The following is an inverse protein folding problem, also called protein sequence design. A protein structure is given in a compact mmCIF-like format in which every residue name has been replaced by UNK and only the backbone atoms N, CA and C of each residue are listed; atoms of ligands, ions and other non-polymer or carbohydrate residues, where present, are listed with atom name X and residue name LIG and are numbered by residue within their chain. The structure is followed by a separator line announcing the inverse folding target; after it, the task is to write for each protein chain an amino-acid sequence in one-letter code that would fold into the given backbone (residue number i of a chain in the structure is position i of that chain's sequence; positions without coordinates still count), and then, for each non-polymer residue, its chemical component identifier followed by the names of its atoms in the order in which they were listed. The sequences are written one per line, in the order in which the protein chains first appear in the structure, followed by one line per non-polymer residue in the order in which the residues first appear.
data_IF_291195262798
#
_entry.id   IF_291195262798
#
_cell.length_a   1.000
_cell.length_b   1.000
_cell.length_c   1.000
_cell.angle_alpha   90.00
_cell.angle_beta   90.00
_cell.angle_gamma   90.00
#
_symmetry.space_group_name_H-M   'P 1'
#
loop_
_entity.id
_entity.type
_entity.pdbx_description
1 polymer ?
#
# COMPACT_ATOMS: atom_id res chain seq x y z
N UNK A 1 9.85 16.87 2.70
CA UNK A 1 9.23 16.54 1.87
C UNK A 1 9.26 15.31 0.91
N UNK A 2 8.48 14.04 1.38
CA UNK A 2 8.66 12.67 0.32
C UNK A 2 8.18 13.22 -1.24
N UNK A 3 9.07 12.86 -1.90
CA UNK A 3 8.68 12.87 -3.41
C UNK A 3 7.81 11.47 -3.37
N UNK A 4 8.27 10.57 -2.67
CA UNK A 4 6.87 9.23 -2.72
C UNK A 4 5.38 9.27 -2.39
N UNK A 5 5.87 10.05 -1.93
CA UNK A 5 4.48 10.36 -0.69
C UNK A 5 3.56 11.47 -1.71
N UNK A 6 4.91 12.31 -2.14
CA UNK A 6 3.70 13.21 -3.61
C UNK A 6 3.31 12.38 -4.76
N UNK A 7 4.18 11.45 -5.15
CA UNK A 7 3.47 10.90 -6.27
C UNK A 7 2.10 9.85 -5.85
N UNK A 8 2.47 9.64 -4.78
CA UNK A 8 1.29 8.55 -4.03
C UNK A 8 -0.03 9.73 -3.71
N UNK A 9 -0.16 10.15 -3.76
CA UNK A 9 -0.95 11.94 -3.85
C UNK A 9 -1.26 11.92 -5.25
N UNK A 10 -0.68 12.14 -6.23
CA UNK A 10 -1.13 12.80 -7.48
C UNK A 10 -1.52 11.44 -8.33
N UNK A 11 -1.11 10.51 -7.69
CA UNK A 11 -1.48 9.31 -8.46
C UNK A 11 -2.73 8.08 -8.00
N UNK A 12 -2.69 8.81 -6.63
CA UNK A 12 -4.15 7.68 -5.86
C UNK A 12 -5.10 7.53 -6.40
N UNK A 13 -5.86 8.04 -7.56
CA UNK A 13 -7.27 7.46 -8.12
C UNK A 13 -6.58 6.52 -8.58
N UNK A 14 -5.33 6.26 -9.39
CA UNK A 14 -5.15 5.21 -10.40
C UNK A 14 -4.69 3.46 -9.21
N UNK A 15 -4.12 4.36 -8.06
CA UNK A 15 -3.64 3.34 -7.48
C UNK A 15 -4.69 2.50 -6.61
N UNK A 16 -6.20 3.88 -5.96
CA UNK A 16 -7.15 2.95 -5.62
C UNK A 16 -7.61 2.42 -6.56
N UNK A 17 -8.36 2.98 -8.45
CA UNK A 17 -8.55 1.83 -9.19
C UNK A 17 -8.12 0.46 -9.59
N UNK A 18 -6.60 0.17 -9.29
CA UNK A 18 -5.97 -0.96 -9.05
C UNK A 18 -6.06 -1.81 -7.79
N UNK A 19 -6.51 -1.13 -6.92
CA UNK A 19 -6.65 -2.11 -5.66
C UNK A 19 -8.23 -2.21 -5.76
N UNK A 20 -8.90 -1.72 -5.54
CA UNK A 20 -10.22 -2.30 -6.17
C UNK A 20 -10.45 -3.15 -7.12
N UNK A 21 -9.67 -3.21 -8.00
CA UNK A 21 -9.46 -4.41 -8.97
C UNK A 21 -9.30 -5.98 -8.50
N UNK A 22 -8.59 -5.95 -7.67
CA UNK A 22 -7.93 -6.78 -6.34
C UNK A 22 -8.66 -6.70 -5.06
N UNK A 23 -9.78 -6.57 -4.92
CA UNK A 23 -11.23 -6.75 -3.87
C UNK A 23 -10.21 -6.10 -3.05
N UNK A 24 -9.87 -4.70 -2.89
CA UNK A 24 -9.25 -3.61 -1.57
C UNK A 24 -10.75 -2.90 -1.46
N UNK A 25 -10.96 -2.77 -0.49
CA UNK A 25 -11.49 -1.71 0.23
C UNK A 25 -10.95 -0.53 0.35
N UNK A 26 -10.00 -0.51 0.86
CA UNK A 26 -8.86 0.67 0.99
C UNK A 26 -7.09 0.31 1.04
N UNK A 27 -6.73 1.50 0.81
CA UNK A 27 -4.99 1.07 0.69
C UNK A 27 -4.26 2.54 1.34
N UNK A 28 -3.33 1.92 2.22
CA UNK A 28 -2.67 2.93 2.73
C UNK A 28 -1.34 3.05 2.68
N UNK A 29 -0.77 3.80 2.72
CA UNK A 29 1.08 3.75 2.48
C UNK A 29 1.47 3.86 4.04
N UNK A 30 2.61 3.27 4.62
CA UNK A 30 2.91 3.18 5.88
C UNK A 30 4.94 3.02 5.58
N UNK A 31 5.41 2.87 6.82
CA UNK A 31 6.74 2.44 6.47
C UNK A 31 7.45 4.28 6.32
N UNK A 32 8.68 4.13 5.51
CA UNK A 32 9.56 4.84 5.60
C UNK A 32 8.95 6.37 4.60
N UNK A 33 8.32 5.98 3.46
CA UNK A 33 7.77 6.84 2.97
C UNK A 33 6.16 7.45 3.75
N UNK A 34 5.30 6.88 4.24
CA UNK A 34 4.78 7.31 5.33
C UNK A 34 5.34 8.44 6.15
N UNK A 35 6.38 8.08 6.70
CA UNK A 35 7.12 9.15 7.39
C UNK A 35 7.97 10.14 7.18
N UNK A 36 8.24 10.26 5.49
CA UNK A 36 8.63 11.47 5.09
C UNK A 36 10.51 10.80 5.01
N UNK A 37 10.76 9.74 5.39
CA UNK A 37 12.12 9.35 5.45
C UNK A 37 12.67 8.24 4.45
N UNK A 38 11.51 8.41 3.03
CA UNK A 38 12.56 7.56 1.95
C UNK A 38 13.85 7.77 1.66
N UNK A 39 14.18 7.03 1.08
CA UNK A 39 15.80 7.44 -0.25
C UNK A 39 15.29 6.85 -1.42
N UNK A 40 16.18 7.54 -2.17
CA UNK A 40 16.01 6.72 -3.84
C UNK A 40 16.42 5.10 -3.85
N UNK A 41 16.24 4.48 -2.48
CA UNK A 41 15.97 3.31 -2.74
C UNK A 41 14.80 2.34 -1.86
N UNK A 42 14.29 3.48 -1.35
CA UNK A 42 12.71 2.85 -0.72
C UNK A 42 11.69 2.23 -1.60
N UNK A 43 11.60 1.41 -0.68
CA UNK A 43 10.27 0.82 -1.36
C UNK A 43 9.26 1.29 -0.78
N UNK A 44 8.13 0.72 -1.71
CA UNK A 44 6.65 1.26 -1.12
C UNK A 44 6.21 0.08 -0.47
N UNK A 45 5.28 0.21 0.90
CA UNK A 45 5.17 -0.24 2.53
C UNK A 45 3.38 0.27 1.80
N UNK A 46 2.79 -0.85 1.42
CA UNK A 46 1.33 -0.85 1.22
C UNK A 46 0.25 -1.15 2.80
N UNK A 47 -0.43 -0.74 3.39
CA UNK A 47 -1.32 -1.87 4.01
C UNK A 47 -2.73 -1.25 3.47
N UNK A 48 -3.29 -3.06 3.42
CA UNK A 48 -4.46 -2.73 2.62
C UNK A 48 -5.59 -3.35 3.36
N UNK A 49 -6.66 -3.17 2.81
CA UNK A 49 -8.29 -3.82 3.76
C UNK A 49 -9.00 -4.38 2.50
N UNK A 50 -8.46 -5.75 2.54
CA UNK A 50 -9.37 -6.38 1.65
C UNK A 50 -10.91 -6.86 2.02
N UNK A 51 -11.83 -6.62 0.59
CA UNK A 51 -12.84 -7.82 1.20
C UNK A 51 -13.29 -9.03 1.62
N UNK A 52 -13.93 -9.12 2.15
CA UNK A 52 -13.79 -10.76 2.75
C UNK A 52 -13.96 -12.04 2.10
N UNK A 53 -14.45 -12.07 0.71
CA UNK A 53 -14.29 -13.08 -0.38
C UNK A 53 -12.65 -12.72 -0.89
N UNK A 54 -12.02 -12.05 -0.57
CA UNK A 54 -10.55 -11.89 -0.98
C UNK A 54 -10.12 -13.23 -0.79
N UNK A 55 -8.98 -13.07 -1.32
CA UNK A 55 -8.15 -14.56 -1.57
C UNK A 55 -6.73 -13.96 -1.84
N UNK A 56 -5.46 -15.10 -1.30
CA UNK A 56 -4.20 -14.57 -1.38
C UNK A 56 -3.62 -14.55 -2.66
N UNK A 57 -4.65 -14.54 -3.72
CA UNK A 57 -4.57 -14.46 -5.51
C UNK A 57 -4.35 -12.90 -5.56
N UNK A 58 -5.49 -12.34 -4.73
CA UNK A 58 -5.71 -10.93 -4.90
C UNK A 58 -4.56 -10.06 -4.62
N UNK A 59 -3.76 -10.93 -3.34
CA UNK A 59 -2.60 -9.65 -3.15
C UNK A 59 -1.62 -10.01 -3.47
N UNK A 60 -1.40 -11.45 -3.82
CA UNK A 60 -0.27 -11.23 -5.15
C UNK A 60 -0.45 -10.48 -6.59
N UNK A 61 -1.73 -10.48 -6.94
CA UNK A 61 -1.91 -10.44 -8.49
C UNK A 61 -2.05 -8.25 -7.57
N UNK A 62 -2.31 -7.78 -6.94
CA UNK A 62 -2.08 -6.46 -6.54
C UNK A 62 -0.93 -6.09 -6.38
N UNK A 63 -0.11 -6.88 -5.78
CA UNK A 63 1.37 -6.60 -5.40
C UNK A 63 2.02 -6.27 -6.96
N UNK A 64 2.12 -7.41 -8.03
CA UNK A 64 2.57 -7.67 -9.15
C UNK A 64 1.99 -6.48 -9.82
N UNK A 65 0.55 -5.82 -10.34
CA UNK A 65 -0.08 -5.02 -11.13
C UNK A 65 0.91 -3.22 -10.38
N UNK A 66 0.79 -3.25 -9.20
CA UNK A 66 1.02 -1.72 -8.43
C UNK A 66 2.53 -1.89 -8.42
N UNK A 67 3.85 -2.97 -8.70
CA UNK A 67 4.86 -3.02 -8.75
C UNK A 67 5.17 -2.62 -10.13
N UNK A 68 4.37 -3.13 -10.94
CA UNK A 68 4.45 -3.03 -12.65
C UNK A 68 4.59 -1.24 -13.25
N UNK A 69 2.62 -0.72 -12.70
CA UNK A 69 2.90 0.36 -12.42
C UNK A 69 3.92 1.40 -12.38
N UNK A 70 4.24 1.30 -10.91
CA UNK A 70 5.27 2.11 -10.03
C UNK A 70 6.67 1.64 -10.66
N UNK A 71 7.22 0.67 -11.41
CA UNK A 71 8.71 0.37 -11.76
C UNK A 71 9.20 0.12 -10.43
N UNK A 72 8.46 -0.28 -9.39
CA UNK A 72 9.29 -0.21 -8.25
C UNK A 72 8.69 -1.56 -7.56
N UNK A 73 9.62 -2.38 -6.99
CA UNK A 73 8.89 -3.39 -5.44
C UNK A 73 8.51 -2.41 -4.91
N UNK A 74 7.25 -3.18 -4.44
CA UNK A 74 6.13 -2.83 -3.33
C UNK A 74 5.91 -4.24 -2.84
N UNK A 75 5.37 -4.00 -1.25
CA UNK A 75 5.36 -4.62 -0.38
C UNK A 75 3.57 -4.33 -0.10
N UNK A 76 2.84 -5.86 -0.18
CA UNK A 76 1.59 -5.18 0.50
C UNK A 76 0.78 -6.10 1.90
N UNK A 77 0.56 -5.73 3.02
CA UNK A 77 0.01 -6.19 3.99
C UNK A 77 -1.26 -6.05 4.36
N UNK A 78 -2.05 -7.36 4.50
CA UNK A 78 -3.28 -7.28 4.24
C UNK A 78 -3.52 -6.86 5.73
N UNK A 79 -4.60 -5.57 6.34
CA UNK A 79 -5.02 -5.19 7.23
C UNK A 79 -5.43 -6.16 8.61
N UNK A 80 -6.37 -7.02 7.54
CA UNK A 80 -7.14 -8.18 8.63
C UNK A 80 -6.12 -9.27 9.50
N UNK A 81 -4.52 -9.54 8.83
CA UNK A 81 -3.74 -9.95 9.37
C UNK A 81 -2.99 -9.44 10.69
N UNK A 82 -3.16 -7.93 10.48
CA UNK A 82 -2.65 -8.04 11.44
C UNK A 82 -2.75 -8.13 13.16
N UNK A 83 -1.77 -7.77 13.90
CA UNK A 83 -2.16 -8.40 15.61
C UNK A 83 -2.17 -7.20 16.49
N UNK A 84 -2.89 -7.09 17.20
CA UNK A 84 -2.97 -6.10 18.41
C UNK A 84 -1.71 -5.01 18.39
N UNK A 85 -0.42 -5.91 18.55
CA UNK A 85 0.79 -5.93 18.60
C UNK A 85 1.03 -4.45 17.60
N UNK A 86 0.70 -4.73 16.50
CA UNK A 86 0.80 -4.31 15.49
C UNK A 86 0.46 -2.90 15.21
N UNK A 87 -0.19 -2.10 16.31
CA UNK A 87 -0.89 -0.83 15.97
C UNK A 87 0.53 0.37 15.75
N UNK A 88 1.83 0.58 16.01
CA UNK A 88 2.48 1.19 15.18
C UNK A 88 2.19 1.49 13.61
N UNK A 89 2.06 -0.11 12.83
CA UNK A 89 1.98 0.42 11.13
C UNK A 89 0.85 0.80 11.15
N UNK A 90 -0.63 0.86 11.83
CA UNK A 90 -1.91 1.59 11.90
C UNK A 90 -1.91 2.97 12.13
N UNK A 91 -0.82 3.23 12.86
CA UNK A 91 -0.72 4.80 13.52
C UNK A 91 0.18 5.47 12.51
N UNK A 92 1.02 4.81 11.82
CA UNK A 92 1.89 5.36 11.07
C UNK A 92 0.94 5.25 9.30
N UNK A 93 0.37 4.42 8.98
CA UNK A 93 -0.56 4.36 7.96
C UNK A 93 -1.33 6.25 7.35
N UNK A 94 -0.92 6.34 5.96
CA UNK A 94 -1.41 7.86 5.62
C UNK A 94 -2.66 7.39 4.30
N UNK A 95 -4.11 6.95 4.64
CA UNK A 95 -4.68 7.05 3.52
C UNK A 95 -4.27 7.30 2.11
N UNK A 96 -4.65 6.63 1.13
CA UNK A 96 -4.63 7.12 -0.32
C UNK A 96 -6.42 7.64 -0.61
#
# INVERSE_FOLDING_TARGET
MSQRLDFLRANRGTIKAIAARHKALSISVFGSVARGEDGPNSDFDFLVLFDDDSSLWDTASLVNELSDYMKTPVDVISEGGLKPRDTRIRGEAVLL
#
